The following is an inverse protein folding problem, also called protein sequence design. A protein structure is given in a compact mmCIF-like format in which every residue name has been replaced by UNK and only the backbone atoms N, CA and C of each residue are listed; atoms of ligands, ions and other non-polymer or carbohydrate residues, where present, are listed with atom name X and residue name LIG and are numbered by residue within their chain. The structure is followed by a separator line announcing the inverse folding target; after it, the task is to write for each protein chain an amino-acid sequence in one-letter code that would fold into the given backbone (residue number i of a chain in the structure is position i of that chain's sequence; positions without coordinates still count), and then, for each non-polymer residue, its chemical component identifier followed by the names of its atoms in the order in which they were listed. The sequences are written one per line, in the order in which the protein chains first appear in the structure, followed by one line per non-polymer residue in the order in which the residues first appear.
data_IF_384633582171
#
_entry.id   IF_384633582171
#
_cell.length_a   1.000
_cell.length_b   1.000
_cell.length_c   1.000
_cell.angle_alpha   90.00
_cell.angle_beta   90.00
_cell.angle_gamma   90.00
#
_symmetry.space_group_name_H-M   'P 1'
#
loop_
_entity.id
_entity.type
_entity.pdbx_description
1 polymer ?
#
# COMPACT_ATOMS: atom_id res chain seq x y z
N UNK A 1 28.28 -9.33 -15.48
CA UNK A 1 27.80 -8.08 -15.99
C UNK A 1 26.35 -8.28 -16.35
N UNK A 2 25.44 -7.28 -15.82
CA UNK A 2 24.01 -7.30 -16.48
C UNK A 2 23.70 -6.90 -17.46
N UNK A 3 23.09 -7.34 -18.47
CA UNK A 3 23.07 -7.23 -20.11
C UNK A 3 21.60 -5.92 -19.54
N UNK A 4 22.04 -4.91 -19.91
CA UNK A 4 20.42 -4.07 -19.66
C UNK A 4 19.71 -4.58 -20.90
N UNK A 5 18.12 -4.19 -20.00
CA UNK A 5 16.90 -4.63 -21.13
C UNK A 5 16.95 -4.77 -22.92
N UNK A 6 17.92 -3.55 -22.69
CA UNK A 6 17.57 -2.55 -23.72
C UNK A 6 18.71 -2.85 -24.49
N UNK A 7 19.45 -3.71 -23.96
CA UNK A 7 20.52 -4.53 -25.03
C UNK A 7 19.64 -5.70 -25.51
N UNK A 8 19.33 -6.64 -24.58
CA UNK A 8 18.75 -7.67 -25.11
C UNK A 8 17.78 -7.76 -26.23
N UNK A 9 16.66 -6.38 -26.43
CA UNK A 9 15.52 -6.39 -27.02
C UNK A 9 16.48 -6.35 -28.33
N UNK A 10 17.56 -5.04 -28.69
CA UNK A 10 18.37 -4.78 -29.68
C UNK A 10 19.17 -6.09 -30.10
N UNK A 11 18.86 -7.02 -29.71
CA UNK A 11 19.38 -8.52 -30.15
C UNK A 11 18.60 -9.36 -30.80
N UNK A 12 17.13 -9.03 -30.47
CA UNK A 12 16.24 -10.13 -31.03
C UNK A 12 15.60 -9.51 -32.19
N UNK A 13 15.20 -10.44 -32.88
CA UNK A 13 14.32 -10.28 -34.14
C UNK A 13 13.72 -9.42 -34.31
N UNK A 14 13.03 -9.22 -35.09
CA UNK A 14 11.68 -8.32 -35.51
C UNK A 14 10.20 -8.52 -35.31
N UNK A 15 10.32 -10.30 -35.34
CA UNK A 15 9.05 -11.00 -34.64
C UNK A 15 9.14 -10.89 -33.11
N UNK A 16 10.47 -11.21 -32.74
CA UNK A 16 10.21 -11.41 -31.31
C UNK A 16 9.80 -9.95 -30.76
N UNK A 17 10.36 -8.79 -31.07
CA UNK A 17 9.91 -7.99 -30.69
C UNK A 17 8.50 -7.57 -31.06
N UNK A 18 8.36 -7.86 -31.88
CA UNK A 18 6.39 -7.45 -32.02
C UNK A 18 5.66 -8.26 -30.72
N UNK A 19 6.11 -9.43 -30.83
CA UNK A 19 5.57 -10.62 -29.39
C UNK A 19 5.66 -9.62 -28.39
N UNK A 20 6.88 -9.16 -28.05
CA UNK A 20 6.86 -8.23 -26.68
C UNK A 20 6.18 -6.97 -26.75
N UNK A 21 5.93 -6.27 -27.45
CA UNK A 21 5.10 -4.76 -27.65
C UNK A 21 4.22 -5.30 -27.90
N UNK A 22 4.01 -6.57 -28.21
CA UNK A 22 2.15 -6.70 -28.21
C UNK A 22 1.46 -7.48 -26.85
N UNK A 23 2.39 -8.02 -25.87
CA UNK A 23 2.53 -8.45 -24.80
C UNK A 23 2.62 -7.29 -23.48
N UNK A 24 2.88 -6.27 -23.61
CA UNK A 24 3.65 -5.27 -23.12
C UNK A 24 2.10 -4.43 -23.56
N UNK A 25 1.66 -3.85 -24.69
CA UNK A 25 0.21 -3.34 -25.21
C UNK A 25 -0.84 -4.08 -23.93
N UNK A 26 -0.88 -5.19 -23.94
CA UNK A 26 -2.26 -6.26 -23.61
C UNK A 26 -1.87 -5.84 -22.07
N UNK A 27 -0.97 -5.86 -21.52
CA UNK A 27 -0.79 -5.87 -19.68
C UNK A 27 -0.78 -4.18 -19.51
N UNK A 28 -0.86 -3.21 -20.39
CA UNK A 28 -1.29 -1.99 -19.92
C UNK A 28 -2.70 -2.05 -20.13
N UNK A 29 -3.20 -2.23 -21.19
CA UNK A 29 -5.04 -2.42 -21.75
C UNK A 29 -5.58 -2.83 -20.57
N UNK A 30 -4.93 -4.60 -19.79
CA UNK A 30 -5.75 -5.21 -19.10
C UNK A 30 -5.34 -3.91 -17.74
N UNK A 31 -4.64 -3.87 -17.43
CA UNK A 31 -4.05 -2.89 -16.25
C UNK A 31 -4.66 -2.03 -16.04
N UNK A 32 -5.59 -1.07 -17.29
CA UNK A 32 -5.78 0.17 -17.51
C UNK A 32 -4.73 1.21 -16.78
N UNK A 33 -3.52 0.67 -17.09
CA UNK A 33 -2.34 1.74 -16.66
C UNK A 33 -2.31 3.21 -17.64
N UNK A 34 -3.32 3.80 -18.37
CA UNK A 34 -3.23 4.68 -18.45
C UNK A 34 -2.78 5.88 -17.65
N UNK A 35 -2.94 6.06 -16.35
CA UNK A 35 -2.20 6.69 -15.68
C UNK A 35 -0.93 5.77 -15.25
N UNK A 36 0.43 6.53 -15.84
CA UNK A 36 1.70 6.02 -15.06
C UNK A 36 1.98 6.95 -14.05
N UNK A 37 0.76 5.66 -12.88
CA UNK A 37 1.78 6.08 -11.29
C UNK A 37 2.85 4.91 -11.72
N UNK A 38 4.37 5.66 -11.99
CA UNK A 38 4.92 4.93 -11.98
C UNK A 38 5.01 3.89 -10.24
N UNK A 39 4.74 2.42 -10.62
CA UNK A 39 4.76 1.62 -9.43
C UNK A 39 6.19 1.70 -8.84
N UNK A 40 6.88 2.52 -8.32
CA UNK A 40 8.27 3.02 -7.58
C UNK A 40 7.75 2.02 -6.20
N UNK A 41 8.65 1.03 -6.24
CA UNK A 41 8.30 0.28 -4.73
C UNK A 41 8.36 1.11 -3.53
N UNK A 42 8.48 2.37 -3.63
CA UNK A 42 8.38 3.86 -2.84
C UNK A 42 6.78 4.09 -2.88
N UNK A 43 5.66 3.30 -2.33
CA UNK A 43 4.37 4.14 -1.60
C UNK A 43 4.81 5.21 -1.14
N UNK A 44 4.43 6.44 -1.70
CA UNK A 44 4.86 7.92 -0.47
C UNK A 44 3.92 7.69 0.95
N UNK A 45 4.93 8.08 1.40
CA UNK A 45 4.32 8.43 3.10
C UNK A 45 2.99 8.91 3.00
N UNK A 46 2.68 9.77 1.86
CA UNK A 46 1.51 10.44 2.13
C UNK A 46 0.16 9.76 1.43
N UNK A 47 0.62 8.99 0.37
CA UNK A 47 -0.56 8.19 0.28
C UNK A 47 -0.60 6.98 1.61
N UNK A 48 0.37 6.17 2.08
CA UNK A 48 0.37 5.38 3.46
C UNK A 48 -0.19 6.33 4.41
N UNK A 49 0.02 7.40 4.56
CA UNK A 49 -0.57 8.61 5.52
C UNK A 49 -2.32 8.68 5.03
N UNK A 50 -2.53 8.95 3.95
CA UNK A 50 -4.08 9.03 3.63
C UNK A 50 -4.55 7.25 3.43
N UNK A 51 -4.04 6.32 3.47
CA UNK A 51 -4.44 5.07 3.63
C UNK A 51 -5.22 4.54 4.94
N UNK A 52 -3.91 5.24 5.90
CA UNK A 52 -4.02 4.61 7.30
C UNK A 52 -5.30 5.61 7.78
N UNK A 53 -5.35 7.09 7.52
CA UNK A 53 -6.15 7.50 8.24
C UNK A 53 -8.02 7.34 7.58
N UNK A 54 -8.24 6.97 6.31
CA UNK A 54 -8.96 6.50 5.41
C UNK A 54 -9.55 4.90 6.20
N UNK A 55 -8.81 4.03 6.75
CA UNK A 55 -9.29 2.58 7.20
C UNK A 55 -9.65 3.23 8.70
N UNK A 56 -9.85 4.25 9.52
CA UNK A 56 -9.67 4.51 10.68
C UNK A 56 -9.17 3.67 11.36
N UNK A 57 -8.01 3.84 11.44
CA UNK A 57 -7.06 3.30 12.13
C UNK A 57 -6.57 4.15 13.58
N UNK A 58 -7.15 5.18 13.11
CA UNK A 58 -6.80 6.46 13.98
C UNK A 58 -8.18 7.00 14.63
N UNK A 59 -9.39 6.09 14.57
CA UNK A 59 -10.87 6.26 14.70
C UNK A 59 -10.92 6.32 16.59
N UNK A 60 -10.33 5.12 17.29
CA UNK A 60 -10.32 5.57 18.21
C UNK A 60 -9.28 6.39 19.14
N UNK A 61 -8.66 7.47 18.85
CA UNK A 61 -7.94 8.98 19.44
C UNK A 61 -9.27 9.59 19.49
N UNK A 62 -10.84 9.40 19.01
CA UNK A 62 -11.68 10.11 18.65
C UNK A 62 -12.70 9.30 19.95
N UNK A 63 -12.23 8.28 20.29
CA UNK A 63 -13.24 7.64 20.88
C UNK A 63 -13.56 7.78 22.41
N UNK A 64 -14.30 7.94 22.86
CA UNK A 64 -14.56 8.54 24.34
C UNK A 64 -14.31 6.84 25.17
N UNK A 65 -14.37 5.93 24.53
CA UNK A 65 -14.33 4.52 25.24
C UNK A 65 -13.17 4.08 25.02
N UNK A 66 -11.58 4.73 24.73
CA UNK A 66 -10.34 4.37 24.54
C UNK A 66 -10.01 5.77 25.27
N UNK A 67 -10.73 6.50 26.05
CA UNK A 67 -10.14 7.90 27.04
C UNK A 67 -9.83 7.58 27.96
N UNK A 68 -8.44 7.13 28.44
CA UNK A 68 -7.57 6.86 29.38
C UNK A 68 -7.17 7.50 30.61
N UNK A 69 -7.71 9.21 29.61
CA UNK A 69 -7.20 10.61 30.80
C UNK A 69 -8.97 10.90 31.13
N UNK A 70 -9.88 10.14 31.05
CA UNK A 70 -11.42 10.90 31.24
C UNK A 70 -11.08 10.57 32.55
N UNK A 71 -12.00 11.56 33.12
CA UNK A 71 -12.58 11.45 35.06
C UNK A 71 -13.46 10.27 35.24
N UNK A 72 -13.98 10.10 34.24
CA UNK A 72 -14.76 8.22 34.40
C UNK A 72 -13.44 6.76 34.61
N UNK A 73 -12.52 7.26 33.69
CA UNK A 73 -11.08 6.12 33.56
C UNK A 73 -10.89 5.84 35.25
N UNK A 74 -10.71 4.82 35.56
CA UNK A 74 -9.92 4.20 36.64
C UNK A 74 -11.13 3.93 38.17
N UNK A 75 -12.46 3.33 37.89
CA UNK A 75 -13.16 2.63 38.20
C UNK A 75 -12.34 1.58 39.76
N UNK A 76 -12.71 1.43 40.94
CA UNK A 76 -12.44 1.60 41.90
C UNK A 76 -12.30 -0.30 41.92
N UNK A 77 -11.21 -0.85 42.03
CA UNK A 77 -10.58 -2.24 41.94
C UNK A 77 -11.37 -2.92 43.22
N UNK A 78 -12.42 -3.38 42.95
CA UNK A 78 -12.87 -4.69 43.90
C UNK A 78 -12.34 -5.67 43.96
N UNK A 79 -11.17 -5.82 45.34
CA UNK A 79 -10.57 -7.20 45.44
C UNK A 79 -11.39 -7.91 45.92
N UNK A 80 -11.01 -9.19 45.08
CA UNK A 80 -12.29 -10.09 45.85
C UNK A 80 -11.96 -10.48 47.54
N UNK A 81 -12.54 -9.95 48.83
CA UNK A 81 -12.42 -10.31 49.71
C UNK A 81 -12.38 -11.73 50.12
N UNK A 82 -10.85 -12.74 50.35
CA UNK A 82 -11.05 -13.86 50.66
C UNK A 82 -12.02 -14.42 51.87
N UNK A 83 -12.77 -15.57 51.62
CA UNK A 83 -14.09 -15.69 52.30
C UNK A 83 -13.27 -17.37 53.24
#
# INVERSE_FOLDING_TARGET
MTKTFAQLIKKMTHQEQREIETFAAFIIARRNLKNQEILTDDTSTQELMRLVEKSGSFDWLDSELEDVYSVRDGDDVLWPTKS
#
